data_IF_859380020629
#
_entry.id   IF_859380020629
#
_cell.length_a   1.000
_cell.length_b   1.000
_cell.length_c   1.000
_cell.angle_alpha   90.00
_cell.angle_beta   90.00
_cell.angle_gamma   90.00
#
_symmetry.space_group_name_H-M   'P 1'
#
loop_
_entity.id
_entity.type
_entity.pdbx_description
1 polymer ?
#
# COMPACT_ATOMS: atom_id res chain seq x y z
N UNK A 1 -20.39 20.91 1.56
CA UNK A 1 -19.65 21.90 1.04
C UNK A 1 -18.31 21.80 0.78
N UNK A 2 -17.70 20.43 1.54
CA UNK A 2 -16.41 20.53 1.58
C UNK A 2 -16.06 19.45 0.10
N UNK A 3 -16.75 18.28 0.18
CA UNK A 3 -16.93 17.53 -0.88
C UNK A 3 -17.61 18.38 -2.32
N UNK A 4 -17.73 19.75 -2.69
CA UNK A 4 -18.09 20.37 -3.56
C UNK A 4 -17.07 21.33 -3.80
N UNK A 5 -16.13 21.53 -3.36
CA UNK A 5 -14.97 22.21 -3.46
C UNK A 5 -14.11 20.88 -3.66
N UNK A 6 -13.57 20.05 -2.86
CA UNK A 6 -12.95 18.97 -3.13
C UNK A 6 -12.95 18.46 -5.02
N UNK A 7 -14.21 18.41 -5.30
CA UNK A 7 -14.71 17.92 -6.29
C UNK A 7 -13.98 19.39 -7.23
N UNK A 8 -14.36 20.38 -7.32
CA UNK A 8 -14.12 21.62 -8.09
C UNK A 8 -12.61 21.63 -8.34
N UNK A 9 -12.10 21.22 -7.51
CA UNK A 9 -10.31 20.80 -7.39
C UNK A 9 -9.56 19.93 -8.02
N UNK A 10 -10.62 19.06 -8.37
CA UNK A 10 -10.04 17.88 -9.40
C UNK A 10 -9.31 16.85 -7.91
N UNK A 11 -9.88 17.03 -6.58
CA UNK A 11 -9.54 16.06 -5.58
C UNK A 11 -10.69 15.42 -4.94
N UNK A 12 -10.66 13.85 -5.44
CA UNK A 12 -11.44 12.80 -4.89
C UNK A 12 -11.32 13.12 -3.44
N UNK A 13 -12.71 12.38 -2.91
CA UNK A 13 -12.69 13.10 -1.37
C UNK A 13 -11.68 11.69 -0.03
N UNK A 14 -11.07 12.77 0.16
CA UNK A 14 -9.99 12.61 0.92
C UNK A 14 -10.23 11.72 1.72
N UNK A 15 -9.93 10.11 2.36
CA UNK A 15 -9.95 9.26 2.89
C UNK A 15 -10.23 9.99 4.58
N UNK A 16 -11.40 9.21 5.19
CA UNK A 16 -11.48 9.96 6.61
C UNK A 16 -10.07 9.14 7.03
N UNK A 17 -9.55 9.77 7.87
CA UNK A 17 -8.88 9.08 8.26
C UNK A 17 -8.42 9.37 10.02
N UNK A 18 -9.87 9.30 10.42
CA UNK A 18 -9.80 9.20 11.59
C UNK A 18 -9.61 7.67 12.06
N UNK A 19 -9.48 7.37 13.59
CA UNK A 19 -8.74 6.21 13.79
C UNK A 19 -9.95 5.23 13.87
N UNK A 20 -11.61 5.36 13.91
CA UNK A 20 -12.66 4.67 13.46
C UNK A 20 -12.48 4.14 11.75
N UNK A 21 -12.08 5.05 11.07
CA UNK A 21 -11.91 4.71 9.52
C UNK A 21 -10.25 4.03 9.33
N UNK A 22 -9.21 3.44 9.67
CA UNK A 22 -8.57 3.21 9.49
C UNK A 22 -8.17 2.18 10.30
N UNK A 23 -8.37 1.90 11.61
CA UNK A 23 -9.06 0.28 11.80
C UNK A 23 -10.30 -0.58 10.97
N UNK A 24 -11.09 0.05 10.38
CA UNK A 24 -11.99 -0.36 9.43
C UNK A 24 -10.89 -0.72 7.75
N UNK A 25 -10.33 0.49 7.44
CA UNK A 25 -9.25 -0.01 6.75
C UNK A 25 -8.39 -1.47 6.81
N UNK A 26 -7.67 -1.20 8.03
CA UNK A 26 -6.50 -2.58 8.14
C UNK A 26 -7.36 -3.66 8.36
N UNK A 27 -8.31 -3.79 9.26
CA UNK A 27 -9.23 -4.48 8.93
C UNK A 27 -9.70 -5.75 8.03
N UNK A 28 -10.22 -4.84 7.19
CA UNK A 28 -10.75 -5.81 5.52
C UNK A 28 -8.84 -5.86 4.74
N UNK A 29 -7.79 -5.63 5.15
CA UNK A 29 -6.90 -5.13 4.41
C UNK A 29 -6.00 -6.72 4.77
N UNK A 30 -5.76 -7.74 3.99
CA UNK A 30 -5.28 -8.98 4.19
C UNK A 30 -3.52 -8.96 3.29
N UNK A 31 -3.43 -8.51 2.18
CA UNK A 31 -2.35 -8.37 1.23
C UNK A 31 -1.32 -7.04 1.45
N UNK A 32 -0.71 -6.86 1.61
CA UNK A 32 0.23 -5.63 1.27
C UNK A 32 1.15 -5.96 0.36
N UNK A 33 1.22 -4.85 -0.56
CA UNK A 33 2.27 -4.90 -1.50
C UNK A 33 3.58 -3.43 -0.88
N UNK A 34 4.38 -4.02 -0.59
CA UNK A 34 5.51 -2.89 -0.65
C UNK A 34 6.64 -2.32 -1.52
N UNK A 35 6.03 -1.33 -2.01
CA UNK A 35 6.30 -0.75 -3.71
C UNK A 35 8.19 0.15 -2.86
N UNK A 36 9.22 -0.64 -3.45
CA UNK A 36 10.37 0.22 -2.62
C UNK A 36 10.91 -0.70 -1.74
N UNK A 37 10.72 -1.65 -1.67
CA UNK A 37 11.07 -2.90 -0.49
C UNK A 37 12.52 -2.83 -0.68
N UNK A 38 13.61 -2.97 0.49
CA UNK A 38 14.52 -2.83 0.80
C UNK A 38 15.24 -3.92 1.38
N UNK A 39 16.90 -4.92 1.19
CA UNK A 39 16.93 -5.50 1.86
C UNK A 39 17.57 -5.00 3.27
N UNK A 40 17.72 -3.49 2.73
CA UNK A 40 18.88 -2.87 3.71
C UNK A 40 18.13 -2.58 5.31
N UNK A 41 18.97 -2.72 6.33
CA UNK A 41 18.18 -2.24 7.53
C UNK A 41 17.92 -1.08 7.58
N UNK A 42 18.78 0.16 7.20
CA UNK A 42 18.91 1.29 7.42
C UNK A 42 17.63 2.11 6.85
N UNK A 43 17.22 1.14 5.96
CA UNK A 43 15.62 1.99 4.70
C UNK A 43 14.99 1.87 5.45
N UNK A 44 13.91 2.63 5.79
CA UNK A 44 12.14 2.47 6.33
C UNK A 44 11.74 1.09 5.87
N UNK A 45 11.45 1.02 4.27
CA UNK A 45 10.30 -0.23 3.69
C UNK A 45 10.95 -1.03 4.10
N UNK A 46 12.28 -1.37 4.79
CA UNK A 46 12.49 -3.01 5.25
C UNK A 46 11.95 -2.95 7.05
N UNK A 47 12.38 -1.81 7.42
CA UNK A 47 11.51 -2.08 8.79
C UNK A 47 10.43 -1.98 9.49
N UNK A 48 8.96 -1.47 7.96
CA UNK A 48 8.14 -1.25 8.06
C UNK A 48 7.69 -2.49 7.23
N UNK A 49 7.87 -3.26 6.79
CA UNK A 49 7.54 -4.69 6.06
C UNK A 49 8.04 -5.46 7.25
N UNK A 50 8.97 -5.60 7.89
CA UNK A 50 9.03 -6.60 9.60
C UNK A 50 8.17 -6.15 10.34
N UNK A 51 7.79 -4.95 10.77
CA UNK A 51 6.56 -5.15 11.48
C UNK A 51 5.20 -5.24 11.40
N UNK A 52 5.21 -4.85 9.49
CA UNK A 52 3.52 -5.58 9.33
C UNK A 52 3.63 -7.01 8.97
N UNK A 53 4.78 -7.86 8.79
CA UNK A 53 4.46 -8.90 8.79
C UNK A 53 4.51 -9.50 9.79
N UNK A 54 5.44 -9.10 10.84
CA UNK A 54 5.23 -9.75 12.23
C UNK A 54 3.81 -9.08 13.32
N UNK A 55 3.17 -8.38 12.47
CA UNK A 55 1.62 -8.30 13.02
C UNK A 55 0.40 -9.01 11.90
N UNK A 56 0.68 -10.16 11.00
CA UNK A 56 0.52 -11.07 10.32
C UNK A 56 -0.33 -10.73 9.00
N UNK A 57 0.25 -9.43 8.50
CA UNK A 57 -0.29 -9.19 7.32
C UNK A 57 0.42 -9.97 5.98
N UNK A 58 0.01 -10.34 4.84
CA UNK A 58 0.68 -11.37 4.13
C UNK A 58 0.95 -10.04 3.30
N UNK A 59 2.74 -10.06 3.33
CA UNK A 59 3.83 -9.17 2.70
C UNK A 59 4.15 -9.89 1.68
N UNK A 60 4.00 -8.75 0.35
CA UNK A 60 4.38 -8.73 -0.81
C UNK A 60 5.65 -7.72 -1.15
N UNK A 61 6.94 -7.96 -1.15
CA UNK A 61 8.20 -7.10 -1.46
C UNK A 61 8.37 -6.75 -2.91
N UNK A 62 8.08 -5.12 -3.65
CA UNK A 62 8.20 -5.36 -4.55
C UNK A 62 9.36 -3.73 -5.36
N UNK A 63 10.38 -4.26 -5.91
CA UNK A 63 11.83 -3.99 -6.14
C UNK A 63 12.29 -4.69 -7.78
N UNK A 64 12.38 -3.80 -8.66
CA UNK A 64 12.60 -3.82 -9.82
C UNK A 64 14.64 -4.27 -10.08
N UNK A 65 15.14 -4.16 -8.45
CA UNK A 65 17.12 -4.56 -8.41
C UNK A 65 16.76 -5.87 -8.78
N UNK A 66 17.84 -6.67 -9.52
CA UNK A 66 18.13 -7.92 -10.19
C UNK A 66 18.71 -8.20 -8.60
N UNK A 67 19.47 -7.95 -7.53
CA UNK A 67 20.01 -8.48 -6.21
C UNK A 67 18.84 -8.76 -5.28
N UNK A 68 17.26 -7.49 -5.09
CA UNK A 68 16.99 -7.66 -4.29
C UNK A 68 15.61 -9.44 -5.12
N UNK A 69 15.52 -9.36 -6.19
CA UNK A 69 14.68 -10.47 -6.75
C UNK A 69 15.23 -11.84 -6.66
N UNK A 70 17.12 -12.00 -6.56
CA UNK A 70 17.59 -13.09 -6.83
C UNK A 70 17.35 -13.48 -5.30
N UNK A 71 17.52 -12.77 -3.86
CA UNK A 71 17.58 -12.94 -2.55
C UNK A 71 16.58 -13.20 -1.85
N UNK A 72 15.60 -12.29 -2.45
CA UNK A 72 14.61 -11.75 -1.67
C UNK A 72 14.58 -10.45 -0.74
N UNK A 73 13.71 -10.48 -0.17
CA UNK A 73 13.68 -9.40 0.84
C UNK A 73 13.03 -10.21 2.44
N UNK A 74 13.96 -10.52 3.63
CA UNK A 74 13.29 -10.58 5.03
C UNK A 74 12.57 -12.61 5.00
N UNK A 75 13.33 -13.32 4.00
CA UNK A 75 13.06 -14.22 3.65
C UNK A 75 11.88 -14.21 2.86
N UNK A 76 11.47 -13.35 2.26
CA UNK A 76 10.19 -13.22 1.40
C UNK A 76 10.26 -13.03 0.29
N UNK A 77 9.67 -13.94 -0.83
CA UNK A 77 9.80 -13.46 -2.68
C UNK A 77 10.04 -11.94 -2.80
N UNK A 78 10.51 -11.55 -3.59
CA UNK A 78 10.43 -9.96 -4.29
C UNK A 78 10.13 -10.28 -5.59
N UNK A 79 9.28 -9.20 -6.46
CA UNK A 79 8.64 -8.93 -7.18
C UNK A 79 9.06 -7.72 -8.08
N UNK A 80 9.50 -8.01 -9.52
CA UNK A 80 10.08 -6.64 -10.56
C UNK A 80 8.71 -5.75 -10.68
N UNK A 81 7.24 -6.15 -9.64
CA UNK A 81 6.22 -5.16 -10.31
C UNK A 81 5.46 -5.62 -9.80
N UNK A 82 3.95 -4.38 -9.29
CA UNK A 82 2.66 -4.71 -8.87
C UNK A 82 2.23 -5.96 -9.70
N UNK A 83 2.34 -5.52 -11.04
CA UNK A 83 1.94 -6.81 -12.23
C UNK A 83 2.21 -8.10 -12.12
N UNK A 84 3.56 -8.46 -11.85
CA UNK A 84 3.86 -9.59 -10.99
C UNK A 84 3.74 -9.90 -9.87
N UNK A 85 3.91 -9.38 -8.67
CA UNK A 85 3.13 -9.30 -7.35
C UNK A 85 1.85 -9.86 -7.26
N UNK A 86 0.73 -9.06 -7.94
CA UNK A 86 -0.67 -9.57 -8.43
C UNK A 86 -1.17 -10.85 -8.63
N UNK A 87 -0.35 -11.33 -10.27
CA UNK A 87 -0.37 -12.30 -10.50
C UNK A 87 0.51 -14.10 -9.32
N UNK A 88 1.01 -13.81 -8.50
CA UNK A 88 1.33 -14.44 -7.67
C UNK A 88 0.22 -15.07 -6.85
N UNK A 89 -0.89 -14.22 -6.76
CA UNK A 89 -2.09 -14.30 -5.76
C UNK A 89 -2.99 -15.48 -6.41
N UNK A 90 -3.79 -16.22 -5.40
CA UNK A 90 -4.63 -17.11 -5.85
C UNK A 90 -5.31 -16.58 -6.74
N UNK A 91 -6.12 -17.49 -7.59
CA UNK A 91 -7.60 -16.48 -8.51
C UNK A 91 -8.41 -16.18 -7.30
N UNK A 92 -8.82 -14.73 -7.62
CA UNK A 92 -9.84 -14.28 -6.87
C UNK A 92 -9.44 -13.33 -5.53
N UNK A 93 -7.88 -13.23 -5.37
CA UNK A 93 -7.14 -12.66 -4.35
C UNK A 93 -6.34 -11.46 -5.19
N UNK A 94 -6.37 -9.91 -4.47
CA UNK A 94 -5.81 -9.16 -5.02
C UNK A 94 -5.15 -8.34 -3.68
N UNK A 95 -4.27 -7.43 -4.26
CA UNK A 95 -3.35 -7.20 -3.60
C UNK A 95 -4.76 -6.02 -2.70
N UNK A 96 -4.51 -5.42 -1.48
CA UNK A 96 -5.33 -4.71 -1.08
C UNK A 96 -4.88 -3.42 -0.69
N UNK A 97 -3.55 -3.60 -0.25
CA UNK A 97 -2.85 -2.01 0.13
C UNK A 97 -1.56 -2.02 -0.29
N UNK A 98 -1.51 -1.17 -1.19
CA UNK A 98 -0.28 -1.04 -1.97
C UNK A 98 0.46 0.27 -1.38
N UNK A 99 1.77 -0.21 -0.39
CA UNK A 99 2.29 0.81 0.53
C UNK A 99 3.81 1.10 -0.30
N UNK A 100 3.66 2.66 -0.47
CA UNK A 100 4.76 3.32 -1.42
C UNK A 100 5.94 4.15 -0.50
N UNK A 101 7.13 3.26 -0.94
CA UNK A 101 8.38 3.80 -0.15
C UNK A 101 8.90 4.47 -1.65
N UNK A 102 8.71 5.16 -2.23
CA UNK A 102 9.31 5.73 -3.36
C UNK A 102 9.30 6.87 -3.55
N UNK A 103 10.21 7.79 -4.31
CA UNK A 103 10.56 9.46 -4.64
C UNK A 103 9.06 10.00 -5.10
N UNK A 104 8.54 11.32 -4.43
CA UNK A 104 7.07 11.41 -4.85
C UNK A 104 7.67 11.76 -6.52
N UNK A 105 8.34 11.90 -7.31
CA UNK A 105 8.48 11.63 -8.88
C UNK A 105 8.45 10.68 -9.51
N UNK A 106 8.33 9.46 -8.78
CA UNK A 106 8.39 8.24 -9.35
C UNK A 106 7.08 7.72 -8.85
N UNK A 107 5.75 8.54 -8.17
CA UNK A 107 4.59 7.78 -7.08
C UNK A 107 3.37 7.85 -8.47
N UNK A 108 3.39 8.95 -9.16
CA UNK A 108 2.13 8.61 -9.79
C UNK A 108 2.29 7.61 -11.17
N UNK A 109 3.26 6.81 -11.86
CA UNK A 109 3.48 5.54 -11.93
C UNK A 109 3.18 4.46 -11.12
N UNK A 110 3.78 4.60 -10.01
CA UNK A 110 3.30 3.36 -8.54
C UNK A 110 1.63 3.71 -8.85
N UNK A 111 1.09 4.72 -8.52
CA UNK A 111 -0.10 5.03 -8.40
C UNK A 111 -1.07 4.23 -9.60
N UNK A 112 -0.61 4.00 -10.94
CA UNK A 112 -1.05 4.10 -12.23
C UNK A 112 -1.00 2.04 -12.14
N UNK A 113 0.26 2.11 -11.72
CA UNK A 113 -0.04 -0.04 -11.91
C UNK A 113 -0.92 -0.16 -10.43
N UNK A 114 -1.42 0.58 -9.83
CA UNK A 114 -2.11 0.22 -8.23
C UNK A 114 -3.48 -0.08 -8.56
N UNK A 115 -3.55 1.09 -9.77
CA UNK A 115 -5.21 0.98 -10.55
C UNK A 115 -5.21 0.08 -11.57
N UNK A 116 -4.08 -0.28 -12.13
CA UNK A 116 -4.22 -1.15 -13.20
C UNK A 116 -4.42 -2.61 -12.74
N UNK A 117 -3.47 -3.09 -11.04
CA UNK A 117 -3.87 -4.25 -10.51
C UNK A 117 -5.19 -4.59 -9.74
N UNK A 118 -5.74 -3.10 -9.67
CA UNK A 118 -7.31 -3.22 -8.92
C UNK A 118 -6.80 -3.05 -7.41
N UNK A 119 -5.94 -2.22 -7.08
CA UNK A 119 -5.50 -2.47 -5.47
C UNK A 119 -6.51 -1.37 -5.05
N UNK A 120 -6.99 -1.90 -3.84
CA UNK A 120 -8.11 -1.26 -2.94
C UNK A 120 -7.84 -0.02 -2.62
N UNK A 121 -6.90 -0.08 -2.00
CA UNK A 121 -6.03 1.27 -1.23
C UNK A 121 -4.76 1.44 -1.44
N UNK A 122 -4.33 3.10 -1.67
CA UNK A 122 -2.82 3.15 -2.21
C UNK A 122 -2.66 3.96 -1.13
N UNK A 123 -1.06 4.03 -0.90
CA UNK A 123 -0.44 4.64 1.02
C UNK A 123 0.73 5.31 0.16
N UNK A 124 1.23 6.33 0.19
CA UNK A 124 2.39 6.94 0.10
C UNK A 124 3.04 7.16 1.58
N UNK A 125 3.94 6.65 1.82
CA UNK A 125 4.57 6.77 3.35
C UNK A 125 5.06 8.42 4.07
N UNK A 126 5.17 7.80 5.11
CA UNK A 126 5.33 9.62 5.51
C UNK A 126 6.67 10.23 5.22
N UNK A 127 6.27 11.67 4.87
CA UNK A 127 7.63 12.41 3.82
C UNK A 127 7.26 12.00 2.37
N UNK A 128 6.08 10.90 1.96
CA UNK A 128 5.98 11.46 0.55
C UNK A 128 4.91 11.56 0.33
N UNK A 129 4.89 13.02 -0.66
CA UNK A 129 3.67 13.49 -0.61
C UNK A 129 3.21 13.35 -2.36
N UNK A 130 2.35 13.62 -3.26
CA UNK A 130 2.51 13.89 -4.52
C UNK A 130 1.06 13.67 -5.14
N UNK A 131 0.81 15.09 -5.35
CA UNK A 131 -0.49 15.48 -5.59
C UNK A 131 -1.20 15.09 -7.06
N UNK A 132 -0.35 14.32 -8.22
CA UNK A 132 -0.86 13.79 -9.38
C UNK A 132 -0.90 12.29 -9.26
N UNK A 133 -0.80 11.67 -8.20
CA UNK A 133 -1.22 10.70 -7.72
C UNK A 133 -2.41 10.49 -6.84
N UNK A 134 -2.72 11.72 -6.01
CA UNK A 134 -3.99 12.27 -5.71
C UNK A 134 -5.02 11.80 -6.78
N UNK A 135 -4.49 12.85 -7.58
CA UNK A 135 -5.42 12.98 -9.05
C UNK A 135 -5.83 11.64 -9.80
N UNK A 136 -4.98 11.00 -9.99
CA UNK A 136 -4.93 9.48 -10.32
C UNK A 136 -5.84 8.09 -10.16
N UNK A 137 -5.72 8.80 -8.39
CA UNK A 137 -6.30 7.30 -7.39
C UNK A 137 -7.89 8.06 -7.75
N UNK A 138 -8.05 9.64 -7.26
CA UNK A 138 -9.02 9.78 -7.36
C UNK A 138 -10.35 9.45 -8.80
N UNK A 139 -9.81 9.83 -10.11
CA UNK A 139 -10.03 9.47 -11.10
C UNK A 139 -10.75 8.02 -10.98
N UNK A 140 -9.94 6.92 -10.77
CA UNK A 140 -9.71 5.72 -10.37
C UNK A 140 -10.92 5.04 -9.54
N UNK A 141 -11.42 6.47 -8.05
CA UNK A 141 -11.98 6.17 -6.97
C UNK A 141 -11.75 5.24 -6.41
N UNK A 142 -10.65 4.97 -5.87
CA UNK A 142 -9.79 4.17 -5.46
C UNK A 142 -8.91 5.49 -3.85
N UNK A 143 -9.76 4.69 -2.98
CA UNK A 143 -9.12 5.68 -1.41
C UNK A 143 -7.72 5.55 -1.50
N UNK A 144 -6.80 6.65 -1.49
CA UNK A 144 -5.79 7.00 -1.44
C UNK A 144 -5.13 8.12 -0.15
N UNK A 145 -3.64 7.46 0.33
CA UNK A 145 -3.21 8.18 1.79
C UNK A 145 -2.33 8.25 1.19
N UNK A 146 -1.62 9.52 2.42
CA UNK A 146 -0.36 10.35 1.88
C UNK A 146 0.31 10.93 3.22
N UNK A 147 1.82 10.92 2.99
CA UNK A 147 2.38 11.33 4.21
C UNK A 147 1.92 10.87 5.64
N UNK A 148 1.91 9.05 6.01
CA UNK A 148 1.50 8.50 6.80
C UNK A 148 2.24 7.50 6.83
N UNK A 149 2.70 6.84 8.14
CA UNK A 149 3.20 5.23 8.24
C UNK A 149 2.40 4.28 8.49
N UNK A 150 2.28 3.51 7.70
CA UNK A 150 1.58 2.11 8.48
C UNK A 150 1.79 1.58 9.53
N UNK A 151 3.22 1.17 9.85
CA UNK A 151 3.74 0.50 11.11
C UNK A 151 3.02 1.52 12.19
N UNK A 152 3.18 2.74 12.24
CA UNK A 152 3.12 3.92 12.89
C UNK A 152 1.31 3.80 13.44
N UNK A 153 0.59 3.77 12.70
CA UNK A 153 -0.61 3.58 13.07
C UNK A 153 -1.11 2.21 13.01
N UNK A 154 -0.49 1.15 13.07
CA UNK A 154 -0.94 -0.31 13.57
C UNK A 154 -0.39 -0.14 14.72
N UNK A 155 0.70 0.53 15.23
CA UNK A 155 1.35 -0.03 16.38
C UNK A 155 0.27 1.30 17.49
N UNK A 156 0.17 1.85 16.88
CA UNK A 156 -0.70 3.09 17.68
C UNK A 156 -2.23 2.80 18.18
N UNK A 157 -3.04 1.92 17.15
CA UNK A 157 -4.33 1.76 17.19
C UNK A 157 -4.03 0.11 17.86
N UNK A 158 -3.56 -0.42 17.97
CA UNK A 158 -3.37 -1.85 18.64
C UNK A 158 -3.52 -2.91 17.59
N UNK A 159 -3.04 -2.62 16.18
CA UNK A 159 -3.95 -3.67 15.20
C UNK A 159 -3.26 -4.97 15.16
N UNK A 160 -3.80 -5.79 14.36
CA UNK A 160 -3.08 -7.06 14.25
C UNK A 160 -4.05 -7.29 12.55
N UNK A 161 -3.30 -8.26 11.82
CA UNK A 161 -4.05 -8.84 10.22
C UNK A 161 -5.28 -9.09 10.83
N UNK A 162 -6.20 -9.76 9.98
CA UNK A 162 -7.48 -9.68 10.34
C UNK A 162 -7.28 -11.74 10.26
N UNK A 163 -7.84 -12.52 11.35
CA UNK A 163 -8.31 -13.85 11.05
C UNK A 163 -8.52 -14.23 9.81
N UNK A 164 -7.91 -15.73 8.73
CA UNK A 164 -7.76 -15.97 7.77
C UNK A 164 -9.26 -16.61 7.73
N UNK A 165 -10.67 -15.87 7.34
CA UNK A 165 -11.62 -16.57 6.81
C UNK A 165 -11.75 -15.77 5.48
N UNK A 166 -11.95 -17.22 4.18
CA UNK A 166 -11.49 -16.81 3.30
C UNK A 166 -12.85 -15.85 2.47
N UNK A 167 -12.30 -15.02 1.53
CA UNK A 167 -13.39 -14.50 1.16
C UNK A 167 -14.29 -15.26 0.85
N UNK A 168 -15.43 -14.80 0.51
CA UNK A 168 -16.48 -15.14 0.24
C UNK A 168 -16.64 -14.28 -1.39
N UNK A 169 -17.33 -15.10 -2.26
CA UNK A 169 -16.96 -14.98 -4.06
C UNK A 169 -17.91 -14.01 -4.49
#
# INVERSE_FOLDING_TARGET
MRAAIDAAEGRGPAPDLSDASLRALFAETRTIAIVGASPRPDRPSHGVLLALAAAGWKILPVNPAPAALADGIAGLPCYPSLSAAAASLPHGERIDLVDVFRRPEECAEVTREAVAVSARWIWLQLGIIDEESAHIAADAAIPFVQDRCTAIEVARLGLRAPLGEPRSA
#
